data_IF_924772706856
#
_entry.id   IF_924772706856
#
_cell.length_a   1.000
_cell.length_b   1.000
_cell.length_c   1.000
_cell.angle_alpha   90.00
_cell.angle_beta   90.00
_cell.angle_gamma   90.00
#
_symmetry.space_group_name_H-M   'P 1'
#
loop_
_entity.id
_entity.type
_entity.pdbx_description
1 polymer ?
#
# COMPACT_ATOMS: atom_id res chain seq x y z
N UNK A 1 10.92 -3.03 -4.01
CA UNK A 1 12.47 -1.97 -3.84
C UNK A 1 13.07 -1.51 -4.86
N UNK A 2 13.21 0.16 -4.85
CA UNK A 2 14.34 0.20 -6.26
C UNK A 2 15.50 0.44 -5.59
N UNK A 3 15.65 1.59 -4.12
CA UNK A 3 16.88 2.36 -4.27
C UNK A 3 17.74 0.75 -4.11
N UNK A 4 18.11 0.35 -3.54
CA UNK A 4 19.17 -0.24 -3.60
C UNK A 4 20.10 -0.30 -1.89
N UNK A 5 21.40 -0.79 -1.77
CA UNK A 5 22.62 -0.09 -1.35
C UNK A 5 22.39 -0.18 0.25
N UNK A 6 22.35 -0.91 1.23
CA UNK A 6 21.63 -1.59 2.45
C UNK A 6 22.05 -0.69 3.11
N UNK A 7 23.88 -0.82 3.20
CA UNK A 7 24.82 -0.32 4.25
C UNK A 7 25.51 0.60 3.58
N UNK A 8 25.11 1.40 2.50
CA UNK A 8 26.55 2.50 1.82
C UNK A 8 25.63 3.45 2.36
N UNK A 9 26.71 4.38 2.59
CA UNK A 9 26.46 6.17 3.21
C UNK A 9 25.79 6.40 4.27
N UNK A 10 25.98 5.13 5.08
CA UNK A 10 25.60 5.49 6.79
C UNK A 10 24.35 4.86 7.14
N UNK A 11 23.71 4.37 6.25
CA UNK A 11 22.42 3.67 5.78
C UNK A 11 22.72 1.90 7.14
N UNK A 12 22.10 1.54 7.67
CA UNK A 12 21.70 0.59 8.23
C UNK A 12 20.46 -0.35 8.10
N UNK A 13 20.42 -1.43 8.82
CA UNK A 13 19.79 -2.27 8.74
C UNK A 13 17.98 -1.98 8.86
N UNK A 14 17.04 -2.36 8.38
CA UNK A 14 15.59 -2.36 8.61
C UNK A 14 15.81 -4.00 8.41
N UNK A 15 14.38 -3.85 8.82
CA UNK A 15 13.84 -5.42 9.15
C UNK A 15 13.44 -6.46 7.49
N UNK A 16 13.54 -5.17 6.75
CA UNK A 16 13.37 -6.11 5.07
C UNK A 16 14.66 -6.38 4.44
N UNK A 17 16.17 -5.71 5.62
CA UNK A 17 17.66 -5.96 4.94
C UNK A 17 17.47 -7.49 5.64
N UNK A 18 17.13 -7.41 7.16
CA UNK A 18 17.16 -8.63 7.72
C UNK A 18 16.60 -9.92 6.93
N UNK A 19 15.50 -9.70 6.97
CA UNK A 19 14.58 -10.76 6.49
C UNK A 19 15.09 -11.51 5.39
N UNK A 20 15.30 -10.51 4.47
CA UNK A 20 15.64 -10.64 3.06
C UNK A 20 17.28 -11.53 2.81
N UNK A 21 18.27 -10.90 3.46
CA UNK A 21 19.42 -11.85 4.05
C UNK A 21 19.28 -12.97 4.92
N UNK A 22 18.32 -13.52 5.22
CA UNK A 22 18.30 -14.43 6.26
C UNK A 22 17.80 -16.07 5.17
N UNK A 23 17.34 -15.77 3.58
CA UNK A 23 17.03 -16.29 2.33
C UNK A 23 15.52 -16.68 2.39
N UNK A 24 15.21 -15.65 2.91
CA UNK A 24 13.53 -15.70 3.18
C UNK A 24 12.35 -15.79 1.89
N UNK A 25 13.35 -15.13 0.70
CA UNK A 25 12.85 -15.00 -0.38
C UNK A 25 12.95 -16.32 -1.09
N UNK A 26 11.29 -16.21 -2.45
CA UNK A 26 10.82 -17.57 -2.52
C UNK A 26 11.98 -17.87 -4.15
N UNK A 27 12.94 -17.00 -4.63
CA UNK A 27 13.59 -17.08 -5.48
C UNK A 27 15.27 -16.82 -4.74
N UNK A 28 15.27 -16.89 -3.46
CA UNK A 28 16.36 -17.04 -2.82
C UNK A 28 17.56 -15.30 -2.93
N UNK A 29 17.24 -14.41 -3.60
CA UNK A 29 17.68 -13.40 -4.11
C UNK A 29 17.61 -12.47 -3.19
N UNK A 30 18.32 -11.21 -2.77
CA UNK A 30 18.71 -9.66 -2.27
C UNK A 30 17.86 -8.70 -2.76
N UNK A 31 17.48 -8.03 -2.42
CA UNK A 31 17.11 -6.36 -2.09
C UNK A 31 18.14 -5.53 -2.12
N UNK A 32 19.24 -5.89 -1.88
CA UNK A 32 20.98 -5.34 -1.63
C UNK A 32 20.94 -4.51 -2.80
N UNK A 33 20.77 -4.86 -3.87
CA UNK A 33 20.82 -3.58 -5.21
C UNK A 33 19.65 -3.32 -5.40
N UNK A 34 18.51 -3.66 -5.84
CA UNK A 34 16.94 -3.17 -5.90
C UNK A 34 17.56 -2.92 -7.75
N UNK A 35 17.12 -1.62 -8.04
CA UNK A 35 17.47 -1.19 -9.15
C UNK A 35 18.53 -0.29 -9.27
N UNK A 36 19.29 -0.58 -8.23
CA UNK A 36 20.56 0.77 -8.04
C UNK A 36 19.77 2.16 -8.29
N UNK A 37 18.28 2.23 -7.50
CA UNK A 37 18.35 4.04 -7.72
C UNK A 37 18.92 5.04 -6.96
N UNK A 38 19.75 4.60 -5.99
CA UNK A 38 20.35 5.10 -5.54
C UNK A 38 20.94 6.07 -6.14
N UNK A 39 22.35 5.40 -7.03
CA UNK A 39 22.90 5.97 -7.92
C UNK A 39 22.34 6.46 -8.96
N UNK A 40 20.90 5.32 -9.56
CA UNK A 40 20.85 6.09 -10.94
C UNK A 40 19.49 6.78 -11.17
N UNK A 41 19.05 7.39 -9.97
CA UNK A 41 18.05 8.11 -10.05
C UNK A 41 17.99 9.76 -11.14
N UNK A 42 18.84 9.54 -11.55
CA UNK A 42 18.86 10.88 -12.48
C UNK A 42 18.69 10.27 -13.76
N UNK A 43 19.09 9.29 -14.16
CA UNK A 43 18.51 8.39 -15.77
C UNK A 43 17.12 7.98 -15.23
N UNK A 44 16.12 7.51 -14.45
CA UNK A 44 15.18 7.10 -13.86
C UNK A 44 14.28 8.44 -14.08
N UNK A 45 14.86 9.57 -13.42
CA UNK A 45 13.98 10.53 -13.94
C UNK A 45 13.76 11.75 -14.87
N UNK A 46 14.94 10.95 -16.02
CA UNK A 46 14.69 11.30 -17.44
C UNK A 46 13.80 10.61 -17.91
N UNK A 47 13.95 9.79 -17.69
CA UNK A 47 12.86 8.51 -18.53
C UNK A 47 11.45 8.90 -17.89
N UNK A 48 11.25 9.11 -16.52
CA UNK A 48 9.62 9.07 -16.43
C UNK A 48 9.43 11.10 -16.88
N UNK A 49 10.41 11.92 -16.76
CA UNK A 49 10.30 13.02 -17.93
C UNK A 49 9.64 13.07 -19.62
N UNK A 50 10.40 12.03 -19.81
CA UNK A 50 10.48 11.43 -21.46
C UNK A 50 8.85 10.87 -21.36
N UNK A 51 8.82 10.05 -20.47
CA UNK A 51 7.39 8.97 -20.32
C UNK A 51 6.05 10.49 -20.63
N UNK A 52 6.46 11.80 -19.66
CA UNK A 52 5.68 12.65 -19.61
C UNK A 52 4.62 12.40 -18.56
N UNK A 53 5.29 12.04 -17.23
CA UNK A 53 5.20 11.62 -16.15
C UNK A 53 4.27 12.68 -15.43
N UNK A 54 3.20 13.44 -14.35
CA UNK A 54 2.69 14.24 -14.03
C UNK A 54 2.97 14.32 -12.62
N UNK A 55 3.08 13.48 -12.07
CA UNK A 55 3.72 12.87 -10.99
C UNK A 55 4.38 11.64 -10.38
N UNK A 56 5.24 11.91 -9.56
CA UNK A 56 5.83 10.39 -9.00
C UNK A 56 5.59 10.23 -7.28
N UNK A 57 5.37 9.34 -7.26
CA UNK A 57 5.57 8.32 -6.16
C UNK A 57 6.63 7.63 -5.44
N UNK A 58 7.00 7.83 -4.44
CA UNK A 58 8.48 7.34 -3.93
C UNK A 58 8.04 6.86 -2.14
N UNK A 59 9.17 5.93 -1.86
CA UNK A 59 9.06 6.45 0.07
C UNK A 59 10.31 6.98 0.64
N UNK A 60 11.06 7.44 1.42
CA UNK A 60 11.75 7.86 1.98
C UNK A 60 12.21 6.59 3.24
N UNK A 61 13.95 6.52 3.23
CA UNK A 61 14.08 5.07 3.82
C UNK A 61 14.42 5.36 5.47
N UNK A 62 13.86 4.99 6.56
CA UNK A 62 13.91 5.62 8.13
C UNK A 62 15.00 5.51 8.42
N UNK A 63 15.91 4.02 7.91
CA UNK A 63 17.12 3.37 8.46
C UNK A 63 18.42 4.35 7.48
N UNK A 64 17.47 4.61 6.37
CA UNK A 64 18.85 6.01 5.44
C UNK A 64 18.24 7.33 5.92
N UNK A 65 17.51 7.80 6.71
CA UNK A 65 17.61 9.03 6.78
C UNK A 65 17.92 9.34 8.56
N UNK A 66 17.66 8.46 8.93
CA UNK A 66 17.68 8.85 10.70
C UNK A 66 18.11 7.07 11.32
N UNK A 67 19.70 6.90 10.91
CA UNK A 67 20.21 5.45 11.10
C UNK A 67 19.96 4.96 11.99
N UNK A 68 19.86 5.77 13.59
CA UNK A 68 19.63 5.06 14.43
C UNK A 68 18.24 4.78 15.13
N UNK A 69 17.34 5.40 14.04
CA UNK A 69 15.87 5.29 14.26
C UNK A 69 15.74 6.41 14.80
N UNK A 70 16.00 6.91 15.98
CA UNK A 70 16.38 8.44 16.16
C UNK A 70 17.66 9.35 16.14
N UNK A 71 17.45 10.51 16.46
CA UNK A 71 18.63 10.95 16.93
C UNK A 71 19.11 12.31 15.22
N UNK A 72 19.95 12.48 14.55
CA UNK A 72 20.49 13.34 13.77
C UNK A 72 20.20 13.06 12.63
N UNK A 73 19.80 13.88 11.65
CA UNK A 73 19.85 13.13 10.41
C UNK A 73 21.45 12.86 9.36
N UNK A 74 21.54 11.81 8.69
CA UNK A 74 22.59 11.60 8.06
C UNK A 74 22.34 12.47 6.66
N UNK A 75 23.66 13.23 6.67
CA UNK A 75 24.19 13.80 5.42
C UNK A 75 23.79 13.21 4.22
N UNK A 76 24.07 12.10 4.00
CA UNK A 76 24.61 11.25 2.59
C UNK A 76 23.23 10.95 2.31
N UNK A 77 22.34 10.54 3.26
CA UNK A 77 20.47 10.34 3.36
C UNK A 77 19.64 11.02 2.45
N UNK A 78 20.33 12.34 3.58
CA UNK A 78 19.63 13.76 3.17
C UNK A 78 19.78 14.17 1.74
N UNK A 79 21.07 13.95 1.30
CA UNK A 79 21.70 14.83 -0.03
C UNK A 79 21.25 13.97 -1.17
N UNK A 80 21.23 12.88 -0.84
CA UNK A 80 20.45 11.53 -1.86
C UNK A 80 18.67 12.13 -2.17
N UNK A 81 18.03 12.14 -1.39
CA UNK A 81 16.77 12.27 -1.43
C UNK A 81 16.39 13.89 -2.09
N UNK A 82 17.15 14.62 -1.12
CA UNK A 82 16.83 16.23 -1.68
C UNK A 82 17.46 16.67 -3.24
N UNK A 83 18.58 15.64 -3.85
CA UNK A 83 19.20 15.50 -4.81
C UNK A 83 17.84 15.05 -6.06
N UNK A 84 17.04 13.68 -5.50
CA UNK A 84 16.52 13.65 -6.00
C UNK A 84 14.92 14.20 -6.49
N UNK A 85 14.43 14.82 -5.36
CA UNK A 85 13.21 15.69 -5.64
C UNK A 85 13.70 17.48 -5.95
N UNK A 86 14.74 17.37 -6.14
CA UNK A 86 15.34 18.48 -6.97
C UNK A 86 15.59 18.30 -8.97
N UNK A 87 16.08 16.92 -8.86
CA UNK A 87 15.52 16.90 -10.37
C UNK A 87 14.63 16.45 -10.87
N UNK A 88 13.37 15.97 -9.96
CA UNK A 88 12.24 15.57 -10.11
C UNK A 88 11.59 17.22 -9.95
N UNK A 89 11.26 18.22 -9.41
CA UNK A 89 11.28 19.40 -9.41
C UNK A 89 11.93 20.38 -10.61
N UNK A 90 13.02 20.03 -11.34
CA UNK A 90 13.33 20.58 -12.37
C UNK A 90 12.77 19.92 -13.58
N UNK A 91 12.31 19.05 -13.42
CA UNK A 91 11.34 18.23 -14.86
C UNK A 91 9.96 18.65 -14.59
N UNK A 92 9.72 19.49 -13.46
CA UNK A 92 7.90 19.62 -13.43
C UNK A 92 7.51 18.57 -12.66
N UNK A 93 7.49 17.40 -12.29
CA UNK A 93 6.94 16.37 -11.89
C UNK A 93 6.52 16.47 -10.04
N UNK A 94 5.20 16.53 -9.89
CA UNK A 94 4.44 16.85 -8.99
C UNK A 94 5.42 15.39 -7.74
N UNK A 95 5.43 15.65 -6.92
CA UNK A 95 6.51 14.85 -5.60
C UNK A 95 5.25 14.70 -4.64
N UNK A 96 5.11 13.28 -4.62
CA UNK A 96 3.76 12.57 -3.85
C UNK A 96 5.42 11.40 -3.03
N UNK A 97 5.61 11.55 -1.44
CA UNK A 97 6.22 10.91 -0.35
C UNK A 97 5.26 9.76 0.29
N UNK A 98 6.08 8.55 0.19
CA UNK A 98 5.50 7.51 1.36
C UNK A 98 6.35 7.81 2.41
N UNK A 99 6.14 7.85 3.86
CA UNK A 99 6.63 8.36 4.83
C UNK A 99 7.35 6.55 5.46
N UNK A 100 6.12 5.04 5.36
CA UNK A 100 6.26 4.07 5.95
C UNK A 100 6.06 3.11 5.07
N UNK A 101 7.13 2.22 4.60
CA UNK A 101 6.68 1.56 3.34
C UNK A 101 7.72 -0.24 3.57
N UNK A 102 7.36 -0.90 4.76
CA UNK A 102 7.72 -2.06 5.37
C UNK A 102 9.17 -1.57 6.06
N UNK A 103 10.06 -0.45 6.06
CA UNK A 103 11.30 -0.85 5.63
C UNK A 103 11.71 0.01 7.44
N UNK A 104 11.09 -0.38 8.75
CA UNK A 104 11.34 -0.60 9.76
C UNK A 104 12.75 -0.84 10.83
N UNK A 105 13.21 0.37 10.81
CA UNK A 105 14.94 0.73 11.82
C UNK A 105 14.43 -0.56 12.61
N UNK A 106 15.86 -1.19 12.03
CA UNK A 106 16.39 -2.66 13.00
C UNK A 106 15.89 -2.53 14.59
N UNK A 107 16.92 -1.37 14.45
CA UNK A 107 17.68 -1.05 15.87
C UNK A 107 16.50 -0.99 17.11
N UNK A 108 15.17 0.01 16.66
CA UNK A 108 13.68 -0.18 16.93
C UNK A 108 12.96 -1.44 17.42
N UNK A 109 12.89 -2.27 16.04
CA UNK A 109 12.53 -3.45 16.34
C UNK A 109 13.29 -4.27 17.49
N UNK A 110 14.46 -4.39 17.82
CA UNK A 110 15.35 -4.79 18.88
C UNK A 110 15.25 -4.33 19.83
N UNK A 111 14.92 -3.51 20.08
CA UNK A 111 14.60 -2.51 21.21
C UNK A 111 13.18 -2.77 22.03
N UNK A 112 12.17 -2.06 20.80
CA UNK A 112 10.85 -2.64 21.49
C UNK A 112 9.95 -3.21 20.74
N UNK A 113 10.11 -4.01 19.88
CA UNK A 113 9.10 -4.26 19.01
C UNK A 113 8.60 -4.08 18.04
N UNK A 114 9.41 -2.73 17.93
CA UNK A 114 8.55 -1.61 16.70
C UNK A 114 6.79 -1.74 16.81
N UNK A 115 6.11 -1.79 15.92
CA UNK A 115 4.81 -1.46 16.01
C UNK A 115 3.75 -2.14 17.08
N UNK A 116 4.75 -3.03 17.85
CA UNK A 116 3.72 -3.72 19.08
C UNK A 116 3.76 -2.54 20.22
N UNK A 117 4.60 -1.32 20.22
CA UNK A 117 4.62 -0.84 21.56
C UNK A 117 4.07 0.76 21.03
N UNK A 118 3.49 0.82 21.84
CA UNK A 118 2.66 2.57 21.62
C UNK A 118 4.21 3.79 21.65
N UNK A 119 5.46 3.47 21.91
CA UNK A 119 6.82 4.21 21.47
C UNK A 119 7.15 4.99 20.25
N UNK A 120 6.81 3.56 19.30
CA UNK A 120 6.67 3.74 17.84
C UNK A 120 5.76 5.20 17.23
N UNK A 121 4.75 5.29 18.07
CA UNK A 121 3.81 6.93 18.10
C UNK A 121 5.05 8.04 17.86
N UNK A 122 5.59 7.90 19.05
CA UNK A 122 6.77 9.69 19.13
C UNK A 122 7.67 9.02 18.40
N UNK A 123 8.28 7.69 17.84
CA UNK A 123 9.49 7.99 16.91
C UNK A 123 9.40 7.95 15.76
N UNK A 124 7.62 7.63 15.21
CA UNK A 124 7.40 7.96 13.74
C UNK A 124 6.68 9.46 13.59
N UNK A 125 6.35 10.16 14.85
CA UNK A 125 6.45 11.11 14.12
C UNK A 125 7.98 12.40 14.44
N UNK A 126 8.34 11.46 15.20
CA UNK A 126 9.94 12.39 15.10
C UNK A 126 10.47 12.27 13.48
N UNK A 127 10.49 10.90 12.79
CA UNK A 127 11.36 10.94 11.79
C UNK A 127 10.15 11.70 11.00
N UNK A 128 9.01 11.50 10.97
CA UNK A 128 7.95 12.52 10.11
C UNK A 128 8.28 14.19 10.35
N UNK A 129 8.65 14.59 10.90
CA UNK A 129 8.90 15.94 11.95
C UNK A 129 10.31 16.15 10.98
N UNK A 130 11.27 15.08 11.15
CA UNK A 130 12.54 15.63 10.24
C UNK A 130 12.64 15.54 8.32
N UNK A 131 11.57 14.87 7.96
CA UNK A 131 11.10 14.67 6.85
C UNK A 131 10.13 15.67 6.24
N UNK A 132 9.24 16.45 6.97
CA UNK A 132 8.72 17.60 6.79
C UNK A 132 9.55 18.90 6.77
N UNK A 133 10.29 18.94 7.63
CA UNK A 133 11.61 19.82 7.79
C UNK A 133 11.86 19.42 6.41
N UNK A 134 12.81 18.97 6.32
CA UNK A 134 14.21 18.77 5.30
C UNK A 134 13.17 18.66 3.56
N UNK A 135 11.89 18.30 3.81
CA UNK A 135 11.72 18.25 2.09
C UNK A 135 10.39 18.63 1.68
N UNK A 136 9.54 19.35 2.91
CA UNK A 136 8.34 20.05 2.80
C UNK A 136 8.70 20.97 2.31
N UNK A 137 9.41 21.77 1.64
CA UNK A 137 9.54 22.87 1.11
C UNK A 137 8.85 22.31 -0.39
N UNK A 138 9.11 21.22 -1.12
CA UNK A 138 8.93 21.02 -2.58
C UNK A 138 8.07 19.91 -2.46
N UNK A 139 8.10 19.09 -1.37
CA UNK A 139 6.79 18.18 -1.50
C UNK A 139 5.50 18.55 -0.58
N UNK A 140 4.38 17.82 -1.25
CA UNK A 140 3.01 18.56 -1.37
C UNK A 140 2.50 17.77 -0.85
N UNK A 141 2.80 15.91 -1.38
CA UNK A 141 1.86 14.81 -0.97
C UNK A 141 2.32 14.25 0.12
N UNK A 142 2.15 13.42 1.20
CA UNK A 142 2.54 13.03 2.55
C UNK A 142 1.86 11.83 2.33
N UNK A 143 2.16 10.53 2.42
CA UNK A 143 1.37 9.47 2.63
C UNK A 143 2.32 8.69 3.86
N UNK A 144 1.56 8.59 5.10
CA UNK A 144 2.53 8.28 6.21
C UNK A 144 2.35 7.36 6.08
N UNK A 145 1.66 6.03 5.86
CA UNK A 145 1.83 4.69 5.65
C UNK A 145 1.02 3.95 4.71
N UNK A 146 2.52 2.85 3.67
CA UNK A 146 1.14 2.23 3.19
C UNK A 146 0.72 0.86 3.53
N UNK A 147 -0.50 0.46 3.07
CA UNK A 147 -0.78 -0.61 3.62
C UNK A 147 -0.73 -1.23 5.25
N UNK A 148 -1.33 -0.25 6.37
CA UNK A 148 -1.35 -0.62 7.14
C UNK A 148 -2.04 -1.40 7.47
N UNK A 149 -3.05 -1.91 7.07
CA UNK A 149 -4.18 -3.17 7.09
C UNK A 149 -3.22 -4.41 6.48
N UNK A 150 -2.41 -4.47 5.44
CA UNK A 150 -1.77 -5.49 4.87
C UNK A 150 -0.34 -5.85 5.96
N UNK A 151 0.52 -4.52 6.47
CA UNK A 151 1.18 -4.50 7.20
C UNK A 151 0.91 -5.43 8.26
N UNK A 152 0.24 -5.28 9.14
CA UNK A 152 -0.76 -5.67 10.33
C UNK A 152 -1.15 -7.47 9.83
N UNK A 153 -1.65 -7.78 8.72
CA UNK A 153 -1.68 -9.34 8.51
C UNK A 153 -1.14 -10.18 8.32
N UNK A 154 -0.22 -9.02 6.96
CA UNK A 154 1.00 -9.99 6.44
C UNK A 154 2.43 -10.05 7.41
N UNK A 155 2.42 -9.46 8.33
CA UNK A 155 3.81 -9.26 9.84
C UNK A 155 3.65 -10.07 10.54
N UNK A 156 1.88 -9.93 11.06
CA UNK A 156 1.87 -9.97 12.44
C UNK A 156 0.55 -11.10 12.73
N UNK A 157 0.04 -11.86 12.09
CA UNK A 157 -0.43 -12.63 11.39
C UNK A 157 -0.12 -14.14 10.77
N UNK A 158 0.16 -13.08 9.17
CA UNK A 158 0.85 -14.73 8.62
C UNK A 158 1.99 -15.06 8.55
N UNK A 159 2.85 -13.78 9.08
CA UNK A 159 4.45 -13.52 8.97
C UNK A 159 5.09 -13.71 8.12
N UNK A 160 4.75 -13.71 6.94
CA UNK A 160 4.90 -13.18 4.67
C UNK A 160 5.83 -12.17 5.18
N UNK A 161 5.37 -11.12 5.63
CA UNK A 161 5.89 -10.06 5.99
C UNK A 161 7.04 -9.73 7.47
N UNK A 162 8.14 -8.75 7.68
CA UNK A 162 8.75 -9.02 8.72
C UNK A 162 8.29 -8.05 9.22
N UNK A 163 8.56 -8.24 10.42
CA UNK A 163 9.16 -8.83 11.03
C UNK A 163 9.23 -10.51 11.24
N UNK A 164 8.50 -11.13 10.52
CA UNK A 164 7.62 -12.32 10.30
C UNK A 164 7.17 -13.24 11.86
N UNK A 165 6.38 -12.39 12.35
CA UNK A 165 5.47 -12.93 13.57
C UNK A 165 4.30 -13.79 13.42
N UNK A 166 4.13 -15.03 13.73
CA UNK A 166 2.46 -15.75 13.83
C UNK A 166 2.66 -16.43 14.87
N UNK A 167 1.68 -16.95 15.21
CA UNK A 167 1.61 -17.89 16.01
C UNK A 167 0.41 -19.01 15.57
N UNK A 168 1.11 -20.57 16.02
CA UNK A 168 0.35 -22.20 15.82
C UNK A 168 -1.18 -21.65 16.12
N UNK A 169 -2.24 -22.20 15.73
CA UNK A 169 -2.03 -23.34 14.50
C UNK A 169 -1.98 -21.97 12.88
N UNK A 170 -1.92 -21.13 13.07
CA UNK A 170 -2.03 -19.61 12.37
C UNK A 170 -0.47 -19.69 11.57
N UNK A 171 -0.57 -18.80 10.30
CA UNK A 171 0.19 -17.96 9.50
C UNK A 171 1.57 -19.17 9.40
N UNK A 172 2.71 -19.01 9.04
CA UNK A 172 3.48 -19.71 8.96
C UNK A 172 4.99 -20.52 9.58
N UNK A 173 5.54 -21.11 9.55
CA UNK A 173 6.18 -21.31 10.70
C UNK A 173 7.22 -20.31 11.61
N UNK A 174 6.73 -19.29 11.95
CA UNK A 174 7.52 -18.52 12.89
C UNK A 174 7.82 -18.85 14.70
N UNK A 175 8.94 -17.93 14.93
CA UNK A 175 9.76 -18.66 15.94
C UNK A 175 8.59 -17.49 17.36
N UNK A 176 8.33 -16.77 16.69
CA UNK A 176 7.67 -15.87 17.81
C UNK A 176 6.74 -15.39 17.39
N UNK A 177 5.48 -14.51 18.15
CA UNK A 177 4.29 -13.75 17.34
C UNK A 177 2.94 -14.21 18.69
N UNK A 178 1.84 -13.80 18.14
CA UNK A 178 1.20 -13.81 18.71
C UNK A 178 -0.81 -13.14 17.85
N UNK A 179 -0.85 -14.17 16.44
CA UNK A 179 -1.71 -13.86 15.80
C UNK A 179 -2.69 -13.67 16.05
N UNK A 180 -3.57 -13.55 17.32
CA UNK A 180 -4.82 -13.49 18.01
C UNK A 180 -4.91 -11.75 18.41
N UNK A 181 -3.61 -11.21 18.48
CA UNK A 181 -3.45 -9.93 19.52
C UNK A 181 -3.03 -8.74 18.34
N UNK A 182 -1.86 -9.57 18.03
CA UNK A 182 -0.64 -8.28 17.29
C UNK A 182 -1.38 -7.62 16.25
N UNK A 183 -2.31 -8.08 15.26
CA UNK A 183 -2.17 -7.27 13.87
C UNK A 183 -3.02 -6.39 14.28
N UNK A 184 -4.08 -6.36 15.27
CA UNK A 184 -5.15 -5.06 16.02
C UNK A 184 -3.78 -4.18 17.20
N UNK A 185 -2.78 -4.70 17.66
CA UNK A 185 -2.19 -3.68 18.19
C UNK A 185 -1.33 -2.89 17.15
N UNK A 186 -0.80 -3.38 16.29
CA UNK A 186 -0.16 -2.86 14.91
C UNK A 186 -1.23 -2.15 14.22
N UNK A 187 -1.76 -2.08 13.33
CA UNK A 187 -3.32 -1.46 13.30
C UNK A 187 -3.43 0.16 14.42
N UNK A 188 -3.68 -0.42 15.53
CA UNK A 188 -3.86 0.87 16.37
C UNK A 188 -3.03 1.51 16.50
N UNK A 189 -1.37 1.14 16.82
CA UNK A 189 -0.25 2.05 16.65
C UNK A 189 -0.24 2.90 15.82
N UNK A 190 -0.47 2.22 14.07
CA UNK A 190 -0.33 2.68 13.31
C UNK A 190 -1.65 4.19 12.99
N UNK A 191 -2.82 3.63 13.43
CA UNK A 191 -3.37 4.95 13.34
C UNK A 191 -3.54 6.18 14.28
N UNK A 192 -2.69 5.45 15.24
CA UNK A 192 -2.28 6.55 16.14
C UNK A 192 -1.44 7.92 15.52
N UNK A 193 -0.30 6.98 15.42
CA UNK A 193 0.93 7.56 14.81
C UNK A 193 0.45 8.33 13.28
N UNK A 194 -0.03 8.02 12.93
CA UNK A 194 -0.68 8.66 11.00
C UNK A 194 -0.98 9.86 12.09
N UNK A 195 -2.44 9.66 12.88
CA UNK A 195 -2.80 11.09 13.05
C UNK A 195 -2.15 11.80 14.14
N UNK A 196 -1.26 11.63 14.84
CA UNK A 196 -0.12 12.22 15.36
C UNK A 196 1.05 12.68 14.61
N UNK A 197 1.18 12.43 13.39
CA UNK A 197 2.01 13.21 12.26
C UNK A 197 1.15 14.27 11.66
N UNK A 198 -0.04 13.73 11.23
CA UNK A 198 -1.34 14.73 10.57
C UNK A 198 -1.20 15.86 11.20
N UNK A 199 -1.37 15.80 12.47
CA UNK A 199 -1.78 17.14 13.72
C UNK A 199 -0.24 18.05 14.11
N UNK A 200 0.54 17.19 13.68
CA UNK A 200 2.27 17.98 14.05
C UNK A 200 2.09 18.60 12.30
N UNK A 201 2.22 18.21 11.46
CA UNK A 201 2.01 18.53 9.57
C UNK A 201 0.87 19.86 9.89
N UNK A 202 -0.27 19.86 10.07
CA UNK A 202 -1.36 21.41 10.47
C UNK A 202 -0.90 21.89 11.06
N UNK A 203 -0.38 21.52 12.18
CA UNK A 203 0.26 22.83 13.82
C UNK A 203 1.57 23.48 13.11
N UNK A 204 2.47 22.71 12.69
CA UNK A 204 3.55 23.21 12.45
C UNK A 204 4.21 23.31 10.81
N UNK A 205 3.54 23.01 9.82
CA UNK A 205 3.90 23.05 8.57
C UNK A 205 3.26 23.40 7.31
N UNK A 206 1.77 22.98 7.34
CA UNK A 206 0.52 22.81 6.53
C UNK A 206 0.53 24.43 6.29
N UNK A 207 0.17 25.56 6.94
CA UNK A 207 0.25 26.89 7.05
C UNK A 207 1.38 27.28 6.21
N UNK A 208 2.40 26.90 5.80
CA UNK A 208 4.00 27.63 5.15
C UNK A 208 4.22 26.60 4.01
N UNK A 209 3.88 25.25 4.16
CA UNK A 209 3.99 24.62 3.04
C UNK A 209 2.82 23.66 2.15
N UNK A 210 1.89 24.01 2.46
CA UNK A 210 0.53 24.08 1.53
C UNK A 210 0.05 22.46 1.13
N UNK A 211 1.01 21.84 1.70
CA UNK A 211 0.50 20.19 1.59
C UNK A 211 -0.46 19.59 2.71
N UNK A 212 -0.62 18.34 1.81
CA UNK A 212 -1.73 17.53 2.83
C UNK A 212 -1.05 16.35 3.11
N UNK A 213 -1.86 15.68 3.83
CA UNK A 213 -1.36 14.41 4.85
C UNK A 213 -2.48 13.71 4.82
N UNK A 214 -1.97 12.25 3.94
CA UNK A 214 -2.66 11.66 3.73
C UNK A 214 -2.40 10.06 4.24
N UNK A 215 -3.53 8.63 4.19
CA UNK A 215 -3.10 7.44 4.27
C UNK A 215 -3.26 6.38 3.43
N UNK A 216 -2.58 5.34 3.34
CA UNK A 216 -3.11 4.66 1.96
C UNK A 216 -3.52 3.23 2.84
N UNK A 217 -4.44 2.35 2.25
CA UNK A 217 -4.67 1.31 2.27
C UNK A 217 -4.73 0.35 0.96
N UNK A 218 -4.47 -1.16 1.41
CA UNK A 218 -4.91 -2.09 0.11
C UNK A 218 -5.76 -2.06 0.04
N UNK A 219 -6.25 -2.66 -1.14
CA UNK A 219 -7.87 -2.97 -1.05
C UNK A 219 -8.37 -3.91 -2.49
N UNK A 220 -9.73 -4.38 -2.48
CA UNK A 220 -9.86 -5.34 -3.64
C UNK A 220 -11.40 -5.17 -3.47
N UNK A 221 -11.99 -5.36 -4.68
CA UNK A 221 -13.72 -5.04 -4.23
C UNK A 221 -13.85 -6.67 -4.40
N UNK A 222 -14.93 -6.47 -3.03
CA UNK A 222 -15.37 -8.30 -3.17
C UNK A 222 -17.05 -7.76 -3.33
N UNK A 223 -16.96 -9.17 -4.50
CA UNK A 223 -18.39 -9.48 -4.89
C UNK A 223 -19.27 -10.60 -3.62
N UNK A 224 -20.04 -10.75 -3.56
CA UNK A 224 -21.07 -11.64 -2.85
C UNK A 224 -20.89 -12.88 -3.48
N UNK A 225 -20.40 -14.18 -3.06
CA UNK A 225 -20.03 -15.10 -3.96
C UNK A 225 -21.75 -15.62 -4.28
N UNK A 226 -22.52 -15.64 -3.75
CA UNK A 226 -24.20 -15.87 -3.89
C UNK A 226 -25.16 -14.54 -3.38
N UNK A 227 -26.34 -14.39 -3.92
CA UNK A 227 -27.22 -13.46 -3.34
C UNK A 227 -27.97 -13.78 -1.81
N UNK A 228 -27.23 -14.94 -1.20
CA UNK A 228 -27.89 -15.16 -0.11
C UNK A 228 -27.39 -14.12 0.74
N UNK A 229 -28.91 -13.86 1.83
CA UNK A 229 -28.17 -12.84 3.13
C UNK A 229 -27.02 -12.85 4.11
N UNK A 230 -26.62 -14.05 4.06
CA UNK A 230 -25.26 -14.53 4.69
C UNK A 230 -23.89 -13.73 3.54
N UNK A 231 -24.18 -14.63 2.54
CA UNK A 231 -22.61 -14.23 1.92
C UNK A 231 -22.69 -12.43 1.55
N UNK A 232 -23.78 -11.97 1.65
CA UNK A 232 -23.65 -10.41 1.16
C UNK A 232 -23.63 -9.39 2.53
N UNK A 233 -24.00 -10.03 3.79
CA UNK A 233 -23.34 -10.08 5.04
C UNK A 233 -21.93 -10.13 5.33
N UNK A 234 -21.53 -11.22 4.82
CA UNK A 234 -20.26 -11.91 4.69
C UNK A 234 -19.24 -10.54 4.11
N UNK A 235 -19.82 -10.13 2.87
CA UNK A 235 -18.82 -9.31 2.16
C UNK A 235 -19.07 -8.10 2.63
N UNK A 236 -19.92 -7.63 3.33
CA UNK A 236 -19.88 -6.08 3.64
C UNK A 236 -18.59 -6.48 5.09
N UNK A 237 -18.61 -7.68 5.69
CA UNK A 237 -17.82 -7.50 7.12
C UNK A 237 -16.00 -7.53 6.53
N UNK A 238 -16.23 -8.07 5.25
CA UNK A 238 -14.74 -8.33 4.42
C UNK A 238 -14.75 -6.48 4.20
N UNK A 239 -15.78 -6.02 3.89
CA UNK A 239 -14.96 -4.22 3.83
C UNK A 239 -14.71 -3.41 5.03
N UNK A 240 -15.51 -4.46 6.38
CA UNK A 240 -15.75 -3.40 7.53
C UNK A 240 -13.81 -4.24 8.07
N UNK A 241 -13.60 -5.10 7.80
CA UNK A 241 -12.31 -5.73 8.29
C UNK A 241 -10.88 -4.92 7.44
N UNK A 242 -10.85 -4.86 5.92
CA UNK A 242 -10.20 -5.24 5.00
C UNK A 242 -9.80 -3.19 4.97
N UNK A 243 -11.25 -2.68 4.94
CA UNK A 243 -11.04 -0.86 4.35
C UNK A 243 -11.56 -0.34 5.55
N UNK A 244 -12.60 -0.66 6.62
CA UNK A 244 -13.18 -0.10 7.87
C UNK A 244 -12.36 0.06 8.88
N UNK A 245 -11.30 -0.92 9.07
CA UNK A 245 -10.69 -0.94 10.27
C UNK A 245 -9.52 -0.01 10.48
N UNK A 246 -9.43 0.51 8.84
CA UNK A 246 -7.95 1.81 8.94
C UNK A 246 -8.95 3.30 8.96
N UNK A 247 -10.27 3.07 7.97
CA UNK A 247 -10.98 4.28 7.39
C UNK A 247 -11.94 4.62 8.61
N UNK A 248 -12.73 3.54 9.46
CA UNK A 248 -13.70 4.28 10.31
C UNK A 248 -12.94 5.19 11.64
N UNK A 249 -11.66 4.50 11.77
CA UNK A 249 -11.08 5.70 12.39
C UNK A 249 -10.48 6.75 12.36
N UNK A 250 -10.16 6.77 11.23
CA UNK A 250 -9.85 8.05 10.99
C UNK A 250 -11.17 8.63 10.45
N UNK A 251 -12.07 8.75 10.02
CA UNK A 251 -13.46 9.61 9.43
C UNK A 251 -14.75 9.55 11.41
N UNK A 252 -15.15 8.57 11.63
CA UNK A 252 -15.70 7.94 12.77
C UNK A 252 -15.13 7.89 13.87
N UNK A 253 -13.78 8.34 14.54
CA UNK A 253 -13.09 8.50 15.74
C UNK A 253 -13.19 6.73 16.18
N UNK A 254 -13.57 5.63 15.96
CA UNK A 254 -13.49 4.35 16.02
C UNK A 254 -13.75 3.38 15.02
N UNK A 255 -13.03 2.21 15.58
CA UNK A 255 -13.37 0.65 15.08
C UNK A 255 -14.79 0.29 14.43
N UNK A 256 -14.80 -0.30 13.39
CA UNK A 256 -16.22 -0.72 12.72
C UNK A 256 -17.19 -1.71 14.56
N UNK A 257 -18.26 -1.48 14.47
CA UNK A 257 -19.01 -2.31 15.43
C UNK A 257 -18.61 -3.79 15.00
N UNK A 258 -18.95 -4.30 14.25
CA UNK A 258 -18.95 -5.62 13.73
C UNK A 258 -17.35 -6.04 14.05
N UNK A 259 -16.41 -5.78 13.98
CA UNK A 259 -14.79 -5.64 14.18
C UNK A 259 -14.39 -6.01 15.65
N UNK A 260 -15.51 -4.53 16.45
CA UNK A 260 -15.24 -4.93 17.96
C UNK A 260 -16.00 -6.17 18.59
N UNK A 261 -17.39 -6.13 18.12
CA UNK A 261 -18.05 -7.72 18.29
C UNK A 261 -16.88 -8.68 18.14
N UNK A 262 -16.40 -8.97 17.02
CA UNK A 262 -16.36 -10.16 16.39
C UNK A 262 -14.75 -10.15 17.40
N UNK A 263 -14.03 -9.08 17.64
CA UNK A 263 -12.39 -9.50 18.41
C UNK A 263 -12.45 -9.33 19.70
N UNK A 264 -13.65 -8.70 20.07
CA UNK A 264 -14.03 -8.62 21.64
C UNK A 264 -12.54 -7.86 22.42
N UNK A 265 -11.72 -8.28 23.24
CA UNK A 265 -11.02 -7.44 24.39
C UNK A 265 -9.63 -7.86 23.21
N UNK A 266 -9.41 -8.06 22.32
CA UNK A 266 -7.96 -8.41 21.37
C UNK A 266 -8.24 -7.28 20.73
N UNK A 267 -9.02 -6.60 20.03
CA UNK A 267 -9.27 -5.05 19.37
C UNK A 267 -9.13 -3.82 20.47
N UNK A 268 -7.79 -3.42 20.44
CA UNK A 268 -7.75 -2.53 21.26
C UNK A 268 -8.70 -0.85 21.31
N UNK A 269 -9.07 -0.67 22.29
CA UNK A 269 -10.40 0.47 22.22
C UNK A 269 -9.43 1.81 22.78
N UNK A 270 -9.79 3.15 21.64
CA UNK A 270 -9.56 4.62 21.87
C UNK A 270 -10.16 5.07 22.77
N UNK A 271 -8.95 5.56 23.24
CA UNK A 271 -9.54 6.70 24.83
C UNK A 271 -10.39 7.70 23.97
N UNK A 272 -11.20 8.66 24.25
CA UNK A 272 -11.68 10.23 23.93
C UNK A 272 -10.71 10.76 23.56
N UNK A 273 -9.69 11.00 24.47
CA UNK A 273 -8.78 11.51 23.90
C UNK A 273 -7.79 11.49 22.54
N UNK A 274 -8.06 9.77 21.77
CA UNK A 274 -7.63 9.51 20.90
C UNK A 274 -7.87 9.28 19.86
N UNK A 275 -9.90 8.97 20.70
CA UNK A 275 -10.77 9.24 19.56
C UNK A 275 -10.79 10.88 18.54
N UNK A 276 -10.75 11.89 19.40
CA UNK A 276 -10.89 13.24 19.36
C UNK A 276 -9.52 13.52 18.38
N UNK A 277 -8.33 12.91 18.45
CA UNK A 277 -6.57 13.13 17.99
C UNK A 277 -6.90 12.45 16.30
N UNK A 278 -7.71 11.21 16.03
CA UNK A 278 -7.57 10.40 15.24
C UNK A 278 -9.04 10.99 14.02
N UNK A 279 -10.04 11.25 14.53
CA UNK A 279 -11.33 11.86 13.95
C UNK A 279 -11.16 13.08 12.86
N UNK A 280 -11.03 12.81 11.44
CA UNK A 280 -10.90 14.06 10.52
C UNK A 280 -9.64 13.99 10.43
N UNK A 281 -8.49 12.89 10.62
CA UNK A 281 -6.97 13.22 10.70
C UNK A 281 -6.83 12.59 9.06
N UNK A 282 -7.14 13.22 8.04
CA UNK A 282 -6.94 12.49 7.00
C UNK A 282 -7.07 13.64 5.77
N UNK A 283 -6.13 13.89 4.91
CA UNK A 283 -6.90 14.99 3.84
C UNK A 283 -7.24 14.36 2.11
N UNK A 284 -6.08 13.07 2.14
CA UNK A 284 -6.73 12.14 1.12
C UNK A 284 -6.62 10.84 1.75
N UNK A 285 -7.31 10.03 0.97
CA UNK A 285 -7.10 8.27 0.80
C UNK A 285 -6.14 7.75 -0.09
N UNK A 286 -5.08 7.31 -0.13
CA UNK A 286 -4.72 6.52 -1.20
C UNK A 286 -5.02 4.68 -0.92
N UNK A 287 -5.55 4.41 -2.08
CA UNK A 287 -5.68 3.11 -2.69
C UNK A 287 -4.64 1.92 -3.28
N UNK A 288 -3.88 1.50 -2.64
CA UNK A 288 -3.85 0.23 -3.65
C UNK A 288 -4.90 -0.86 -3.82
N UNK A 289 -5.06 -0.84 -5.36
CA UNK A 289 -6.19 -2.05 -5.67
C UNK A 289 -5.38 -2.50 -7.04
N UNK A 290 -5.86 -3.97 -7.02
CA UNK A 290 -5.34 -4.95 -8.15
C UNK A 290 -6.02 -5.50 -8.77
N UNK A 291 -7.22 -5.86 -7.97
CA UNK A 291 -8.36 -7.18 -8.26
C UNK A 291 -9.37 -6.97 -7.61
N UNK A 292 -10.20 -8.01 -8.01
CA UNK A 292 -11.44 -8.37 -7.04
C UNK A 292 -11.66 -9.65 -6.34
N UNK A 293 -12.25 -10.16 -5.28
CA UNK A 293 -12.66 -11.48 -5.33
C UNK A 293 -14.38 -11.55 -4.48
N UNK A 294 -14.33 -12.80 -4.54
CA UNK A 294 -15.77 -13.43 -4.24
C UNK A 294 -15.79 -13.77 -3.04
N UNK A 295 -16.99 -13.24 -2.24
CA UNK A 295 -17.18 -13.46 -0.43
C UNK A 295 -17.92 -14.11 -0.30
N UNK A 296 -17.62 -15.76 0.65
CA UNK A 296 -19.39 -15.96 1.34
C UNK A 296 -18.72 -15.39 2.68
N UNK A 297 -20.09 -16.31 3.21
CA UNK A 297 -20.08 -16.62 4.90
C UNK A 297 -19.11 -17.30 4.87
N UNK A 298 -18.13 -17.34 5.86
CA UNK A 298 -16.61 -17.97 6.37
C UNK A 298 -17.69 -19.12 7.71
N UNK A 299 -18.21 -20.13 7.83
CA UNK A 299 -18.61 -21.11 8.73
C UNK A 299 -17.44 -21.41 9.64
N UNK A 300 -16.51 -21.03 9.17
CA UNK A 300 -15.26 -21.64 10.61
C UNK A 300 -15.23 -20.63 11.68
N UNK A 301 -14.76 -21.25 13.24
CA UNK A 301 -13.90 -20.38 13.99
C UNK A 301 -15.23 -19.17 14.97
N UNK A 302 -16.64 -19.08 14.75
CA UNK A 302 -17.48 -18.77 15.69
C UNK A 302 -18.07 -19.16 17.15
N UNK A 303 -16.76 -20.18 17.39
CA UNK A 303 -17.12 -21.56 19.02
C UNK A 303 -15.97 -21.54 18.90
N UNK A 304 -14.72 -21.08 18.23
CA UNK A 304 -13.53 -21.89 18.71
C UNK A 304 -12.91 -20.44 19.85
N UNK A 305 -12.58 -21.36 20.77
CA UNK A 305 -11.53 -20.23 21.75
C UNK A 305 -10.25 -19.71 21.67
N UNK A 306 -9.42 -20.33 20.58
CA UNK A 306 -8.42 -19.91 19.38
C UNK A 306 -8.69 -19.06 18.34
N UNK A 307 -7.90 -17.90 17.55
CA UNK A 307 -8.87 -17.37 16.52
C UNK A 307 -7.93 -16.45 16.40
N UNK A 308 -7.49 -16.18 15.01
CA UNK A 308 -6.29 -14.87 14.35
C UNK A 308 -7.47 -14.05 14.29
N UNK A 309 -7.14 -12.95 12.91
CA UNK A 309 -7.74 -11.86 12.54
C UNK A 309 -8.73 -12.49 11.46
N UNK A 310 -8.03 -13.30 10.32
CA UNK A 310 -9.05 -13.93 9.77
C UNK A 310 -10.46 -14.86 10.37
N UNK A 311 -9.73 -15.52 10.80
CA UNK A 311 -11.30 -16.52 11.96
C UNK A 311 -12.13 -15.37 12.52
N UNK A 312 -11.84 -14.02 13.23
CA UNK A 312 -12.61 -13.13 12.81
C UNK A 312 -13.58 -12.78 12.32
N UNK A 313 -13.09 -12.31 11.19
CA UNK A 313 -13.66 -11.78 9.51
C UNK A 313 -14.34 -12.65 9.26
N UNK A 314 -14.07 -13.94 10.04
CA UNK A 314 -15.42 -15.22 9.03
C UNK A 314 -15.93 -14.98 7.92
N UNK A 315 -15.08 -14.94 7.35
CA UNK A 315 -15.35 -14.59 5.67
C UNK A 315 -14.21 -15.95 4.80
N UNK A 316 -14.72 -16.52 3.72
CA UNK A 316 -14.16 -17.00 2.72
C UNK A 316 -14.12 -16.43 1.36
N UNK A 317 -12.52 -16.57 1.32
CA UNK A 317 -12.47 -15.56 -0.39
C UNK A 317 -11.97 -16.47 -1.63
N UNK A 318 -12.47 -16.21 -3.04
CA UNK A 318 -12.56 -16.94 -3.80
C UNK A 318 -12.09 -15.99 -5.03
N UNK A 319 -11.02 -16.37 -6.19
CA UNK A 319 -10.78 -15.65 -7.11
C UNK A 319 -11.75 -15.78 -8.09
N UNK A 320 -12.27 -16.76 -8.27
CA UNK A 320 -13.39 -17.37 -9.37
C UNK A 320 -14.87 -18.30 -8.77
N UNK A 321 -15.57 -18.03 -9.63
CA UNK A 321 -16.98 -18.90 -8.62
C UNK A 321 -16.32 -20.31 -8.85
N UNK A 322 -15.10 -20.96 -9.65
CA UNK A 322 -14.84 -21.90 -9.36
C UNK A 322 -14.32 -22.67 -8.66
N UNK A 323 -13.48 -21.82 -7.65
CA UNK A 323 -12.45 -21.95 -7.14
C UNK A 323 -12.49 -22.71 -5.84
N UNK A 324 -11.84 -23.27 -5.07
CA UNK A 324 -12.04 -23.50 -3.26
C UNK A 324 -12.07 -22.28 -2.70
N UNK A 325 -12.64 -22.49 -1.48
CA UNK A 325 -12.40 -21.10 -0.86
C UNK A 325 -10.91 -20.85 0.28
N UNK A 326 -10.53 -19.68 0.72
CA UNK A 326 -9.68 -19.58 1.43
C UNK A 326 -10.26 -18.93 2.66
N UNK A 327 -10.07 -18.92 3.73
CA UNK A 327 -9.77 -17.96 4.83
C UNK A 327 -9.06 -16.76 4.71
N UNK A 328 -7.58 -16.92 4.25
CA UNK A 328 -6.76 -15.87 3.52
C UNK A 328 -6.82 -15.36 2.23
N UNK A 329 -6.85 -14.00 1.83
CA UNK A 329 -6.16 -14.08 0.35
C UNK A 329 -4.86 -13.67 0.41
N UNK A 330 -4.18 -14.31 -1.02
CA UNK A 330 -3.12 -14.06 -1.05
C UNK A 330 -2.81 -13.46 -2.79
N UNK A 331 -2.38 -12.51 -2.85
CA UNK A 331 -2.36 -11.72 -4.38
C UNK A 331 -1.03 -12.01 -4.60
N UNK A 332 -0.56 -13.28 -5.21
CA UNK A 332 0.50 -13.39 -6.02
C UNK A 332 -0.24 -13.88 -7.89
N UNK A 333 -1.46 -14.07 -8.20
CA UNK A 333 -1.78 -14.43 -9.65
C UNK A 333 -3.33 -13.71 -9.63
N UNK A 334 -3.53 -12.71 -9.56
CA UNK A 334 -4.79 -11.76 -9.72
C UNK A 334 -5.74 -11.62 -10.91
N UNK A 335 -7.15 -12.26 -11.15
CA UNK A 335 -7.68 -12.11 -12.64
C UNK A 335 -7.80 -10.51 -12.47
N UNK A 336 -7.84 -10.10 -13.86
CA UNK A 336 -8.28 -8.74 -14.58
C UNK A 336 -9.24 -8.53 -14.11
N UNK A 337 -9.70 -7.62 -13.23
CA UNK A 337 -11.19 -6.78 -13.07
C UNK A 337 -11.28 -5.57 -12.88
N UNK A 338 -11.53 -4.87 -13.54
CA UNK A 338 -11.26 -3.17 -13.91
C UNK A 338 -12.54 -2.68 -13.51
N UNK A 339 -13.59 -3.19 -13.56
CA UNK A 339 -14.94 -2.73 -12.82
C UNK A 339 -14.71 -3.19 -11.24
N UNK A 340 -14.35 -3.56 -11.00
CA UNK A 340 -13.75 -4.23 -9.07
C UNK A 340 -13.58 -2.46 -8.78
N UNK A 341 -12.25 -1.98 -9.22
CA UNK A 341 -11.92 -0.73 -8.88
C UNK A 341 -12.84 0.80 -8.82
N UNK A 342 -13.61 0.62 -9.86
CA UNK A 342 -14.89 1.19 -9.97
C UNK A 342 -16.08 1.29 -8.91
N UNK A 343 -16.18 0.14 -8.40
CA UNK A 343 -17.18 -0.39 -7.52
C UNK A 343 -16.13 -0.28 -6.38
N UNK A 344 -15.59 -0.39 -6.23
CA UNK A 344 -14.09 0.28 -4.73
C UNK A 344 -14.16 2.10 -4.72
N UNK A 345 -14.13 2.51 -5.67
CA UNK A 345 -13.76 3.98 -5.62
C UNK A 345 -15.43 4.94 -5.78
N UNK A 346 -16.24 4.33 -6.16
CA UNK A 346 -17.62 4.05 -5.88
C UNK A 346 -18.29 4.08 -4.43
N UNK A 347 -17.83 3.17 -3.58
CA UNK A 347 -18.01 2.47 -2.51
C UNK A 347 -17.06 3.86 -1.49
N UNK A 348 -15.99 4.29 -1.58
CA UNK A 348 -15.21 4.66 -1.12
C UNK A 348 -15.90 6.37 -0.71
N UNK A 349 -16.27 6.67 -1.73
CA UNK A 349 -16.82 8.05 -2.28
C UNK A 349 -18.18 8.06 -1.51
N UNK A 350 -19.23 7.04 -0.85
CA UNK A 350 -20.49 6.92 -0.76
C UNK A 350 -20.10 7.10 0.98
N UNK A 351 -19.73 5.67 1.30
CA UNK A 351 -18.85 5.49 2.85
C UNK A 351 -18.56 6.74 3.19
N UNK A 352 -17.56 7.04 2.71
CA UNK A 352 -16.15 8.52 3.72
C UNK A 352 -16.24 9.73 3.27
N UNK A 353 -17.52 10.20 3.02
CA UNK A 353 -18.16 11.84 2.62
C UNK A 353 -17.27 12.16 1.49
N UNK A 354 -16.66 11.37 0.30
CA UNK A 354 -16.05 12.14 -0.95
C UNK A 354 -15.10 12.63 -0.20
N UNK A 355 -14.17 11.66 0.60
CA UNK A 355 -12.84 12.45 0.87
C UNK A 355 -12.07 12.28 -0.47
N UNK A 356 -11.12 13.13 -1.18
CA UNK A 356 -10.07 12.98 -1.94
C UNK A 356 -9.48 11.18 -1.59
N UNK A 357 -9.59 10.80 -3.05
CA UNK A 357 -8.89 9.59 -3.38
C UNK A 357 -7.41 9.50 -4.18
N UNK A 358 -6.71 9.20 -3.80
CA UNK A 358 -5.70 8.48 -4.97
C UNK A 358 -5.48 7.13 -5.39
N UNK A 359 -5.61 6.14 -6.41
CA UNK A 359 -5.10 5.10 -6.83
C UNK A 359 -3.47 5.16 -6.76
N UNK A 360 -2.86 5.06 -5.58
CA UNK A 360 -1.52 5.14 -5.74
C UNK A 360 -0.75 3.79 -6.10
N UNK A 361 -1.51 2.16 -5.96
CA UNK A 361 -1.32 1.71 -6.49
C UNK A 361 -2.32 0.40 -7.86
N UNK A 362 -1.60 0.68 -8.84
CA UNK A 362 -2.80 -0.03 -9.82
C UNK A 362 -1.47 -0.70 -10.87
N UNK A 363 -1.50 -2.03 -10.97
CA UNK A 363 -0.67 -2.89 -11.43
C UNK A 363 -0.66 -4.35 -12.16
N UNK A 364 -0.19 -4.77 -13.19
CA UNK A 364 0.49 -6.17 -13.54
C UNK A 364 1.47 -6.50 -13.45
N UNK A 365 1.68 -7.65 -12.69
CA UNK A 365 3.03 -8.29 -12.50
C UNK A 365 2.90 -9.38 -13.77
N UNK A 366 3.64 -9.76 -14.47
CA UNK A 366 4.35 -10.59 -15.50
C UNK A 366 5.37 -11.54 -14.34
N UNK A 367 4.93 -13.03 -14.24
CA UNK A 367 5.49 -13.81 -13.76
C UNK A 367 6.13 -14.67 -14.96
N UNK A 368 7.61 -15.24 -14.32
CA UNK A 368 8.56 -16.35 -15.26
C UNK A 368 8.63 -15.64 -16.93
N UNK A 369 8.03 -14.42 -17.11
CA UNK A 369 8.06 -14.00 -18.75
C UNK A 369 8.71 -12.81 -18.57
N UNK A 370 9.83 -12.81 -19.26
CA UNK A 370 11.10 -12.04 -19.50
C UNK A 370 11.25 -11.33 -20.59
N UNK A 371 10.02 -10.18 -20.86
CA UNK A 371 9.68 -9.67 -22.15
C UNK A 371 9.33 -8.00 -22.29
N UNK A 372 9.37 -7.57 -23.12
CA UNK A 372 9.74 -6.12 -23.22
C UNK A 372 7.78 -6.03 -23.63
N UNK A 373 7.46 -7.14 -24.44
CA UNK A 373 6.25 -7.05 -25.20
C UNK A 373 4.71 -7.42 -24.79
N UNK A 374 4.63 -6.69 -23.74
CA UNK A 374 3.59 -6.65 -22.45
C UNK A 374 2.36 -6.54 -23.03
N UNK A 375 1.82 -7.10 -23.94
CA UNK A 375 0.42 -6.82 -24.01
C UNK A 375 -0.60 -6.72 -23.12
N UNK A 376 -0.69 -8.06 -22.37
CA UNK A 376 -1.84 -7.66 -20.70
C UNK A 376 -1.35 -6.46 -19.98
N UNK A 377 -0.31 -6.14 -20.20
CA UNK A 377 -0.40 -5.06 -19.02
C UNK A 377 -1.05 -3.68 -19.59
N UNK A 378 -0.66 -3.79 -21.12
CA UNK A 378 -1.51 -2.70 -21.99
C UNK A 378 -2.64 -2.79 -21.69
N UNK A 379 -3.84 -4.46 -21.87
CA UNK A 379 -4.97 -4.31 -21.60
C UNK A 379 -5.33 -4.23 -20.17
N UNK A 380 -4.78 -4.36 -19.56
CA UNK A 380 -5.11 -3.93 -17.68
C UNK A 380 -5.08 -2.68 -17.83
N UNK A 381 -3.79 -1.87 -17.94
CA UNK A 381 -3.80 -0.59 -17.34
C UNK A 381 -4.79 0.28 -18.24
N UNK A 382 -4.68 0.05 -19.85
CA UNK A 382 -6.48 0.60 -20.16
C UNK A 382 -7.54 0.51 -19.23
N UNK A 383 -8.04 -0.88 -19.38
CA UNK A 383 -9.06 -1.25 -18.55
C UNK A 383 -9.59 -0.42 -17.34
N UNK A 384 -8.39 -0.49 -16.37
CA UNK A 384 -8.38 -0.01 -15.08
C UNK A 384 -8.35 1.74 -14.92
N UNK A 385 -8.07 1.95 -15.50
CA UNK A 385 -7.45 3.60 -16.00
C UNK A 385 -8.92 4.06 -16.43
N UNK A 386 -9.46 3.16 -17.47
CA UNK A 386 -11.08 3.34 -17.77
C UNK A 386 -12.20 3.53 -17.02
N UNK A 387 -12.04 2.33 -16.12
CA UNK A 387 -12.67 2.28 -14.94
C UNK A 387 -12.97 3.45 -13.83
N UNK A 388 -11.52 4.14 -13.58
CA UNK A 388 -11.01 5.31 -12.81
C UNK A 388 -11.88 6.69 -13.58
N UNK A 389 -11.79 6.10 -14.80
CA UNK A 389 -12.47 7.78 -15.29
C UNK A 389 -13.83 7.23 -15.49
N UNK A 390 -14.70 5.94 -15.97
CA UNK A 390 -16.16 5.74 -15.44
C UNK A 390 -16.65 6.74 -13.94
N UNK A 391 -15.53 6.14 -12.83
CA UNK A 391 -16.10 6.11 -11.84
C UNK A 391 -16.02 7.67 -11.38
N UNK A 392 -14.85 8.39 -11.85
CA UNK A 392 -14.76 10.26 -12.07
C UNK A 392 -16.30 10.43 -12.63
N UNK A 393 -16.87 10.07 -14.09
CA UNK A 393 -17.97 10.71 -14.16
C UNK A 393 -19.09 10.03 -13.17
N UNK A 394 -18.98 9.20 -12.23
CA UNK A 394 -19.96 9.39 -11.54
C UNK A 394 -19.90 9.90 -10.33
N UNK A 395 -18.97 10.53 -10.12
CA UNK A 395 -19.10 11.78 -9.32
C UNK A 395 -18.09 11.40 -8.00
N UNK A 396 -17.35 9.74 -8.08
CA UNK A 396 -16.03 9.91 -7.15
C UNK A 396 -14.81 10.84 -7.37
N UNK A 397 -14.69 11.22 -6.29
CA UNK A 397 -13.35 12.43 -6.24
C UNK A 397 -12.25 11.81 -6.19
N UNK A 398 -11.61 11.33 -7.13
CA UNK A 398 -10.34 11.04 -7.16
C UNK A 398 -9.56 11.96 -8.35
N UNK A 399 -8.43 11.86 -7.90
CA UNK A 399 -7.25 13.02 -7.86
C UNK A 399 -5.73 12.69 -8.72
N UNK A 400 -5.98 11.16 -8.66
CA UNK A 400 -4.49 10.46 -9.65
C UNK A 400 -4.41 9.57 -9.35
N UNK A 401 -4.22 8.84 -10.49
CA UNK A 401 -3.27 7.70 -10.39
C UNK A 401 -2.48 7.24 -10.86
N UNK A 402 -1.92 5.83 -9.98
CA UNK A 402 -0.17 5.76 -10.05
C UNK A 402 -0.45 4.23 -10.25
N UNK A 403 1.01 4.02 -11.76
CA UNK A 403 1.07 2.57 -11.99
C UNK A 403 1.74 2.17 -11.54
N UNK A 404 1.56 1.02 -10.66
CA UNK A 404 2.74 0.32 -9.66
C UNK A 404 3.15 -0.73 -10.87
N UNK A 405 4.75 -0.87 -11.25
CA UNK A 405 5.57 -0.13 -10.75
C UNK A 405 6.36 0.64 -12.26
N UNK A 406 7.09 1.64 -12.07
CA UNK A 406 7.63 2.12 -13.24
C UNK A 406 8.67 1.68 -13.34
N UNK A 407 9.58 1.09 -13.03
CA UNK A 407 10.64 0.18 -13.46
C UNK A 407 10.46 -1.05 -12.90
N UNK A 408 10.61 -2.41 -13.38
CA UNK A 408 11.21 -3.60 -12.50
C UNK A 408 11.56 -3.20 -11.44
N UNK A 409 11.31 -3.98 -10.48
CA UNK A 409 11.98 -3.77 -8.84
C UNK A 409 11.88 -5.15 -8.23
N UNK A 410 12.62 -5.46 -7.11
CA UNK A 410 12.84 -6.62 -6.43
C UNK A 410 11.09 -6.24 -5.54
N UNK A 411 10.45 -7.42 -5.77
CA UNK A 411 8.71 -7.78 -5.35
C UNK A 411 9.26 -8.44 -4.26
N UNK A 412 8.19 -7.86 -2.90
CA UNK A 412 8.83 -8.72 -1.69
C UNK A 412 8.41 -9.85 -1.84
N UNK A 413 7.12 -10.08 -2.56
CA UNK A 413 6.92 -11.72 -2.19
C UNK A 413 7.27 -12.50 -3.83
N UNK A 414 8.15 -11.81 -4.24
CA UNK A 414 8.51 -13.00 -5.75
C UNK A 414 9.79 -12.44 -5.96
N UNK A 415 10.87 -11.97 -5.19
CA UNK A 415 12.09 -11.22 -5.55
C UNK A 415 12.16 -10.70 -6.57
N UNK A 416 13.36 -11.08 -7.97
CA UNK A 416 12.85 -10.76 -9.06
C UNK A 416 12.01 -11.33 -10.25
N UNK A 417 11.31 -12.49 -9.72
CA UNK A 417 10.74 -13.29 -10.61
C UNK A 417 9.24 -12.73 -10.94
N UNK A 418 8.84 -11.96 -10.51
CA UNK A 418 7.73 -10.89 -11.30
C UNK A 418 7.78 -9.67 -11.15
N UNK A 419 7.59 -8.99 -12.16
CA UNK A 419 7.98 -7.77 -13.22
C UNK A 419 6.74 -7.06 -13.20
N UNK A 420 6.72 -6.06 -12.24
CA UNK A 420 5.57 -5.44 -12.55
C UNK A 420 5.96 -3.55 -13.18
N UNK A 421 7.16 -3.93 -13.61
CA UNK A 421 7.58 -2.20 -14.17
C UNK A 421 7.25 -2.02 -15.77
N UNK A 422 6.97 -0.45 -15.93
CA UNK A 422 6.88 -0.04 -17.17
C UNK A 422 8.23 -0.30 -18.43
N UNK A 423 8.92 -0.01 -17.33
CA UNK A 423 10.65 -0.27 -17.90
C UNK A 423 10.90 -1.57 -17.43
N UNK A 424 11.22 -2.46 -18.29
CA UNK A 424 12.42 -3.50 -17.66
C UNK A 424 13.86 -3.13 -17.31
N UNK A 425 14.13 -3.40 -16.45
CA UNK A 425 15.42 -3.75 -15.94
C UNK A 425 16.34 -5.03 -15.95
N UNK A 426 17.03 -5.24 -16.55
CA UNK A 426 18.13 -6.17 -16.61
C UNK A 426 19.25 -6.80 -15.17
N UNK A 427 18.46 -7.49 -14.21
CA UNK A 427 19.36 -7.63 -13.32
C UNK A 427 20.35 -8.73 -13.27
N UNK A 428 20.56 -9.43 -14.13
CA UNK A 428 21.27 -10.31 -14.89
C UNK A 428 22.93 -9.36 -15.00
N UNK A 429 22.83 -8.13 -15.86
CA UNK A 429 23.80 -7.48 -16.48
C UNK A 429 24.02 -6.33 -14.90
N UNK A 430 25.45 -5.88 -14.40
CA UNK A 430 25.66 -5.48 -13.42
C UNK A 430 25.38 -3.87 -13.57
N UNK A 431 25.00 -3.33 -14.68
CA UNK A 431 24.54 -2.02 -15.15
C UNK A 431 23.26 -1.94 -15.25
N UNK A 432 22.49 -2.57 -15.18
CA UNK A 432 20.77 -2.85 -14.14
C UNK A 432 20.86 -2.09 -15.82
N UNK A 433 20.70 -1.86 -16.79
CA UNK A 433 20.20 -0.90 -18.34
C UNK A 433 18.74 -1.01 -17.64
N UNK A 434 17.87 0.48 -18.21
CA UNK A 434 16.28 0.28 -18.61
C UNK A 434 16.27 0.42 -19.98
N UNK A 435 15.03 -0.34 -19.85
CA UNK A 435 14.46 -0.83 -21.34
C UNK A 435 12.82 -0.43 -21.51
N UNK A 436 12.37 0.26 -22.04
CA UNK A 436 10.98 0.22 -22.17
C UNK A 436 10.29 -0.64 -23.24
N UNK A 437 9.08 -1.11 -21.85
CA UNK A 437 8.61 -2.18 -22.53
C UNK A 437 7.34 -1.33 -23.75
N UNK A 438 6.14 -2.51 -24.12
CA UNK A 438 5.11 -1.76 -25.04
C UNK A 438 4.17 -0.98 -23.97
N UNK A 439 3.83 -1.77 -22.71
CA UNK A 439 3.13 -0.42 -21.89
C UNK A 439 4.16 0.92 -21.54
N UNK A 440 5.20 0.79 -21.37
CA UNK A 440 5.81 2.48 -21.19
C UNK A 440 5.16 3.10 -22.53
N UNK A 441 5.85 2.80 -23.92
CA UNK A 441 5.37 3.32 -25.04
C UNK A 441 3.71 3.71 -24.65
N UNK A 442 2.99 2.70 -24.57
CA UNK A 442 1.78 2.85 -24.77
C UNK A 442 1.43 3.92 -23.32
N UNK A 443 1.83 4.19 -22.43
CA UNK A 443 1.33 4.90 -21.75
C UNK A 443 1.69 6.45 -21.03
N UNK A 444 2.92 6.60 -22.28
CA UNK A 444 3.63 8.10 -22.60
C UNK A 444 2.80 8.13 -23.56
N UNK A 445 2.48 7.34 -24.63
CA UNK A 445 1.44 8.36 -25.69
C UNK A 445 -0.09 8.86 -24.65
N UNK A 446 -0.75 8.07 -24.61
CA UNK A 446 -1.49 8.50 -23.72
C UNK A 446 -1.71 9.42 -22.33
N UNK A 447 -0.30 9.69 -21.92
CA UNK A 447 -0.01 11.12 -21.27
C UNK A 447 0.34 12.24 -22.14
N UNK A 448 0.54 11.62 -23.55
CA UNK A 448 0.87 13.05 -23.95
C UNK A 448 -0.39 13.51 -24.75
N UNK A 449 -1.77 12.68 -24.49
CA UNK A 449 -2.71 12.71 -25.83
C UNK A 449 -2.85 12.65 -26.91
N UNK A 450 -1.55 11.46 -27.58
CA UNK A 450 -1.88 11.17 -28.70
C UNK A 450 -2.61 9.70 -28.62
N UNK A 451 -3.06 8.87 -28.27
CA UNK A 451 -4.11 7.89 -27.73
C UNK A 451 -4.96 8.24 -26.69
N UNK A 452 -6.38 7.80 -27.13
CA UNK A 452 -7.42 8.20 -25.64
C UNK A 452 -7.86 6.49 -25.21
N UNK A 453 -8.27 6.51 -24.34
CA UNK A 453 -9.71 5.42 -23.88
C UNK A 453 -10.78 5.48 -23.95
N UNK A 454 -11.51 4.31 -24.63
CA UNK A 454 -13.03 4.96 -25.09
C UNK A 454 -13.89 3.78 -23.95
N UNK A 455 -14.49 4.57 -23.40
CA UNK A 455 -15.30 3.84 -21.91
C UNK A 455 -17.16 3.18 -22.57
N UNK A 456 -16.94 3.69 -23.67
CA UNK A 456 -18.44 2.85 -24.48
C UNK A 456 -18.43 1.50 -24.50
N UNK A 457 -17.35 0.70 -24.25
CA UNK A 457 -17.63 -0.55 -24.55
C UNK A 457 -17.26 -1.19 -22.97
N UNK A 458 -16.81 -0.30 -22.05
CA UNK A 458 -17.08 -0.97 -20.55
C UNK A 458 -18.50 -0.85 -19.74
N UNK A 459 -19.37 -0.26 -20.65
CA UNK A 459 -20.97 0.00 -19.95
C UNK A 459 -21.85 -0.99 -20.20
N UNK A 460 -22.00 -2.26 -20.04
CA UNK A 460 -23.29 -3.13 -19.33
C UNK A 460 -23.99 -2.43 -18.75
N UNK A 461 -25.31 -2.56 -18.72
CA UNK A 461 -26.64 -1.23 -18.22
C UNK A 461 -26.58 -2.16 -16.96
N UNK A 462 -26.30 -2.56 -15.77
CA UNK A 462 -27.34 -2.95 -14.58
C UNK A 462 -26.91 -2.64 -13.25
N UNK A 463 -26.88 -1.47 -13.53
CA UNK A 463 -26.27 -0.60 -11.88
C UNK A 463 -27.88 -0.15 -11.19
N UNK A 464 -29.00 -1.30 -11.81
CA UNK A 464 -30.29 -0.44 -11.11
C UNK A 464 -30.61 -1.95 -10.91
N UNK A 465 -30.59 -3.13 -11.01
CA UNK A 465 -31.13 -4.44 -10.66
C UNK A 465 -30.23 -4.89 -9.13
N UNK A 466 -29.73 -4.29 -8.36
CA UNK A 466 -28.86 -4.40 -7.16
C UNK A 466 -29.96 -3.58 -6.17
N UNK A 467 -30.31 -2.58 -6.77
CA UNK A 467 -31.32 -1.92 -5.22
C UNK A 467 -32.50 -2.49 -5.27
N UNK A 468 -32.88 -3.32 -5.49
CA UNK A 468 -34.37 -4.51 -5.10
C UNK A 468 -34.43 -5.55 -5.57
N UNK A 469 -33.96 -6.32 -4.55
CA UNK A 469 -34.09 -7.73 -4.71
C UNK A 469 -33.56 -8.27 -3.30
#
# INVERSE_FOLDING_TARGET
MTEGQRIQAGRVHDVVDLTVTAGRMPDKSTGDLGADGYHRYKEDVELMSDAGLEAYRFSISWSRLIPRGRGPVNPKGLEYYNNLINELTRRGIQIHVTLYHLDFPQILEDEYHGWLSPRVVDDFTAFADACFREFGDRVRHWTTMDEPNVIAIAAYDSGAFPPCRCSAPYGMNCTTGDSTVEPYTVAHHSILAHAAAVRLYRDKYQATQGGVVGMNIYSFWNYPFSPTPADVAATQRSLDFMVGWILDPLVKGDYPEIMKKKAGSRIPSFTKEQSELIRGAIDFVGINHYTSVYVSDGKSGADASLRDYNADMSATFRMSRNDSGTGQFIPINMPNDPQGLQCMLQYLTDTYQNIPIYVQENGYGQFFIDSVNDHNRVEYLSGYIGSTLAALRNGANVKGYFVWSFLDVFEFMAGYYSRYGLHYVDFQDPELPRQPKLSAKWYSKFLKSEIGISIEKMVSPDTRSHAQQ
#
